data_IF_532844851239
#
_entry.id   IF_532844851239
#
_cell.length_a   1.000
_cell.length_b   1.000
_cell.length_c   1.000
_cell.angle_alpha   90.00
_cell.angle_beta   90.00
_cell.angle_gamma   90.00
#
_symmetry.space_group_name_H-M   'P 1'
#
loop_
_entity.id
_entity.type
_entity.pdbx_description
1 polymer ?
#
# COMPACT_ATOMS: atom_id res chain seq x y z
N UNK A 1 -18.94 -4.19 -2.78
CA UNK A 1 -17.59 -4.78 -2.81
C UNK A 1 -16.77 -4.95 -1.26
N UNK A 2 -16.33 -6.54 -1.49
CA UNK A 2 -15.65 -6.85 -0.14
C UNK A 2 -13.79 -5.93 -0.29
N UNK A 3 -13.05 -5.46 1.03
CA UNK A 3 -12.10 -5.16 0.53
C UNK A 3 -11.26 -5.92 -0.56
N UNK A 4 -10.83 -7.07 -0.36
CA UNK A 4 -10.10 -7.78 -1.22
C UNK A 4 -10.59 -7.64 -2.80
N UNK A 5 -11.63 -7.64 -3.17
CA UNK A 5 -12.33 -6.89 -4.06
C UNK A 5 -11.71 -5.48 -4.38
N UNK A 6 -11.68 -4.50 -3.67
CA UNK A 6 -11.31 -3.06 -3.96
C UNK A 6 -9.94 -3.34 -4.19
N UNK A 7 -9.23 -3.77 -3.45
CA UNK A 7 -7.65 -4.44 -3.90
C UNK A 7 -7.69 -4.33 -5.30
N UNK A 8 -7.99 -5.85 -5.72
CA UNK A 8 -8.47 -6.38 -7.37
C UNK A 8 -8.97 -5.32 -7.82
N UNK A 9 -9.59 -4.62 -8.07
CA UNK A 9 -9.77 -3.56 -8.64
C UNK A 9 -8.81 -2.15 -8.85
N UNK A 10 -8.53 -1.78 -7.57
CA UNK A 10 -7.22 -1.22 -7.79
C UNK A 10 -5.96 -1.62 -8.86
N UNK A 11 -5.87 -2.70 -8.38
CA UNK A 11 -4.61 -3.36 -9.44
C UNK A 11 -5.10 -3.60 -11.02
N UNK A 12 -6.86 -4.09 -11.29
CA UNK A 12 -6.92 -4.09 -12.59
C UNK A 12 -6.69 -2.35 -12.99
N UNK A 13 -7.39 -1.11 -12.58
CA UNK A 13 -7.07 -0.10 -12.91
C UNK A 13 -5.79 0.26 -13.31
N UNK A 14 -4.87 0.12 -12.18
CA UNK A 14 -2.60 0.07 -12.29
C UNK A 14 -2.30 -0.74 -13.98
N UNK A 15 -2.89 -1.93 -13.64
CA UNK A 15 -3.03 -2.55 -15.28
C UNK A 15 -3.14 -1.96 -16.70
N UNK A 16 -4.58 -1.60 -16.59
CA UNK A 16 -5.57 -1.06 -17.71
C UNK A 16 -4.33 -0.10 -17.84
N UNK A 17 -4.13 1.01 -16.69
CA UNK A 17 -3.41 2.59 -16.99
C UNK A 17 -1.82 2.23 -17.89
N UNK A 18 -1.35 0.75 -17.49
CA UNK A 18 -0.18 0.49 -17.93
C UNK A 18 -0.33 0.03 -19.74
N UNK A 19 -1.33 -0.53 -19.91
CA UNK A 19 -1.67 -1.28 -20.80
C UNK A 19 -2.45 0.34 -21.98
N UNK A 20 -2.23 0.83 -21.73
CA UNK A 20 -3.30 2.14 -22.61
C UNK A 20 -4.37 1.91 -22.65
N UNK A 21 -4.64 0.84 -21.95
CA UNK A 21 -6.68 0.35 -22.28
C UNK A 21 -7.83 0.96 -21.22
N UNK A 22 -8.61 0.84 -22.26
CA UNK A 22 -9.75 1.62 -21.03
C UNK A 22 -10.53 0.43 -20.30
N UNK A 23 -10.81 0.64 -19.28
CA UNK A 23 -11.27 -0.61 -17.97
C UNK A 23 -12.72 -0.38 -18.18
N UNK A 24 -13.28 -1.38 -18.44
CA UNK A 24 -14.53 -1.84 -18.20
C UNK A 24 -15.34 -1.40 -16.72
N UNK A 25 -16.46 -1.32 -16.96
CA UNK A 25 -17.53 -0.63 -15.63
C UNK A 25 -16.88 -1.91 -14.68
N UNK A 26 -15.96 -1.72 -13.93
CA UNK A 26 -16.50 -2.66 -12.55
C UNK A 26 -16.78 -2.72 -11.24
N UNK A 27 -18.22 -3.76 -11.25
CA UNK A 27 -18.71 -4.09 -10.16
C UNK A 27 -18.22 -5.05 -9.54
N UNK A 28 -19.39 -5.31 -8.02
CA UNK A 28 -18.74 -6.20 -7.18
C UNK A 28 -18.80 -8.04 -7.83
N UNK A 29 -19.83 -8.08 -8.57
CA UNK A 29 -20.39 -8.92 -9.65
C UNK A 29 -19.34 -9.93 -10.60
N UNK A 30 -18.17 -8.75 -10.80
CA UNK A 30 -17.27 -9.13 -12.11
C UNK A 30 -16.08 -8.61 -11.79
N UNK A 31 -15.29 -8.17 -10.61
CA UNK A 31 -14.26 -7.92 -10.13
C UNK A 31 -13.47 -8.66 -10.05
N UNK A 32 -13.55 -9.77 -9.79
CA UNK A 32 -12.82 -11.40 -9.32
C UNK A 32 -12.76 -12.03 -10.78
N UNK A 33 -13.90 -12.51 -11.49
CA UNK A 33 -13.74 -12.16 -13.07
C UNK A 33 -12.67 -11.64 -14.18
N UNK A 34 -12.87 -10.56 -14.01
CA UNK A 34 -12.03 -9.68 -13.87
C UNK A 34 -10.45 -9.49 -13.76
N UNK A 35 -9.82 -9.65 -12.64
CA UNK A 35 -9.07 -10.17 -11.77
C UNK A 35 -8.32 -11.03 -12.32
N UNK A 36 -9.36 -12.71 -12.00
CA UNK A 36 -8.88 -13.92 -12.75
C UNK A 36 -8.12 -14.18 -14.16
N UNK A 37 -9.33 -12.91 -14.94
CA UNK A 37 -8.77 -12.89 -16.05
C UNK A 37 -7.34 -12.56 -16.71
N UNK A 38 -6.93 -11.81 -15.43
CA UNK A 38 -5.66 -10.81 -15.47
C UNK A 38 -4.29 -11.61 -15.16
N UNK A 39 -5.07 -12.36 -13.90
CA UNK A 39 -3.92 -13.79 -13.79
C UNK A 39 -3.75 -14.37 -14.84
N UNK A 40 -4.34 -15.11 -15.44
CA UNK A 40 -4.70 -16.10 -16.74
C UNK A 40 -3.66 -15.71 -17.66
N UNK A 41 -3.70 -14.24 -17.90
CA UNK A 41 -2.52 -13.54 -18.95
C UNK A 41 -0.99 -13.36 -18.47
N UNK A 42 -1.13 -13.41 -16.71
CA UNK A 42 0.28 -13.29 -16.38
C UNK A 42 0.60 -11.89 -15.79
N UNK A 43 -0.29 -11.28 -16.60
CA UNK A 43 -0.33 -9.63 -16.48
C UNK A 43 -0.47 -8.41 -15.12
N UNK A 44 -0.63 -9.66 -13.89
CA UNK A 44 -1.44 -9.13 -12.78
C UNK A 44 -0.37 -8.81 -11.88
N UNK A 45 1.19 -9.29 -12.04
CA UNK A 45 2.44 -9.35 -10.92
C UNK A 45 3.07 -7.76 -10.66
N UNK A 46 3.41 -7.02 -11.70
CA UNK A 46 3.80 -5.66 -11.25
C UNK A 46 2.47 -4.79 -10.65
N UNK A 47 1.41 -5.11 -11.49
CA UNK A 47 0.31 -4.01 -10.69
C UNK A 47 0.03 -4.58 -9.75
N UNK A 48 -0.03 -5.81 -9.14
CA UNK A 48 -0.20 -6.22 -7.83
C UNK A 48 0.92 -5.85 -6.63
N UNK A 49 1.83 -5.96 -7.52
CA UNK A 49 3.25 -5.17 -6.49
C UNK A 49 3.34 -4.06 -6.06
N UNK A 50 2.77 -3.24 -7.48
CA UNK A 50 2.41 -1.87 -7.10
C UNK A 50 2.02 -1.14 -6.18
N UNK A 51 0.14 -2.17 -5.97
CA UNK A 51 -0.54 -1.73 -5.14
C UNK A 51 -0.61 -1.58 -4.03
N UNK A 52 0.54 -3.01 -3.59
CA UNK A 52 0.77 -3.43 -2.47
C UNK A 52 2.27 -2.72 -1.36
N UNK A 53 2.60 -1.98 -2.66
CA UNK A 53 3.62 -1.02 -2.09
C UNK A 53 3.20 0.46 -1.56
N UNK A 54 1.98 1.08 -2.05
CA UNK A 54 1.46 2.12 -2.27
C UNK A 54 1.01 2.58 -0.96
N UNK A 55 0.50 1.26 0.05
CA UNK A 55 -0.18 2.18 1.42
C UNK A 55 0.83 2.55 2.46
N UNK A 56 0.12 3.37 2.65
CA UNK A 56 0.53 4.68 3.92
C UNK A 56 0.47 3.60 5.41
N UNK A 57 1.61 3.82 5.96
CA UNK A 57 1.60 3.40 7.63
C UNK A 57 0.51 3.74 8.55
N UNK A 58 -0.48 3.23 9.24
CA UNK A 58 -1.54 3.27 9.70
C UNK A 58 -1.26 3.50 11.19
N UNK A 59 -0.61 3.26 11.67
CA UNK A 59 0.06 2.89 12.79
C UNK A 59 -0.85 2.01 14.07
N UNK A 60 -1.89 1.01 13.27
CA UNK A 60 -2.71 0.29 13.55
C UNK A 60 -1.89 -0.74 13.59
N UNK A 61 -1.74 -1.98 15.37
CA UNK A 61 -1.68 -3.32 15.50
C UNK A 61 -2.51 -4.33 15.07
N UNK A 62 -2.34 -4.85 14.46
CA UNK A 62 -3.46 -6.30 14.14
C UNK A 62 -2.64 -7.14 14.35
N UNK A 63 -3.10 -8.70 14.73
CA UNK A 63 -2.45 -9.92 15.50
C UNK A 63 -2.08 -10.50 13.84
N UNK A 64 -0.91 -11.00 13.45
CA UNK A 64 -0.62 -11.69 12.47
C UNK A 64 -0.15 -12.82 13.21
N UNK A 65 -0.02 -13.65 11.40
CA UNK A 65 0.48 -15.71 12.10
C UNK A 65 1.87 -15.47 12.57
N UNK A 66 2.49 -15.81 13.54
CA UNK A 66 3.45 -15.95 14.18
C UNK A 66 4.14 -16.87 13.45
N UNK A 67 3.99 -17.42 12.60
CA UNK A 67 4.73 -18.51 11.49
C UNK A 67 5.35 -18.04 10.49
N UNK A 68 4.70 -16.52 10.41
CA UNK A 68 5.31 -15.97 9.65
C UNK A 68 6.03 -14.74 9.84
N UNK A 69 5.24 -14.16 10.86
CA UNK A 69 6.26 -12.68 11.35
C UNK A 69 7.40 -13.10 11.92
N UNK A 70 7.76 -14.30 12.15
CA UNK A 70 9.76 -14.26 12.96
C UNK A 70 10.26 -14.55 11.62
N UNK A 71 9.94 -14.78 10.29
CA UNK A 71 10.77 -14.59 9.26
C UNK A 71 10.61 -13.28 8.37
N UNK A 72 9.60 -12.60 8.57
CA UNK A 72 9.35 -11.22 7.61
C UNK A 72 8.93 -10.12 8.57
N UNK A 73 9.67 -8.93 8.58
CA UNK A 73 9.31 -8.00 9.11
C UNK A 73 8.05 -7.24 8.24
N UNK A 74 6.78 -6.56 9.45
CA UNK A 74 5.75 -6.04 9.33
C UNK A 74 5.08 -5.08 9.66
N UNK A 75 4.72 -4.31 8.74
CA UNK A 75 3.48 -3.40 9.51
C UNK A 75 2.02 -2.89 8.57
N UNK A 76 1.42 -2.42 9.34
CA UNK A 76 -0.40 -2.25 8.68
C UNK A 76 -0.13 -0.98 8.02
N UNK A 77 -0.07 -1.00 6.47
CA UNK A 77 -0.77 -0.06 5.49
C UNK A 77 -2.39 0.12 5.17
N UNK A 78 -2.53 1.38 4.48
CA UNK A 78 -3.75 1.96 4.25
C UNK A 78 -3.62 2.45 3.00
N UNK A 79 -4.59 2.48 2.07
CA UNK A 79 -4.86 3.56 0.74
C UNK A 79 -6.03 3.28 0.45
N UNK A 80 -6.20 4.41 -0.31
CA UNK A 80 -7.60 4.71 -0.59
C UNK A 80 -7.75 3.89 -2.47
N UNK A 81 -8.90 3.63 -2.33
CA UNK A 81 -9.28 2.37 -3.27
C UNK A 81 -10.12 3.58 -4.78
N UNK A 82 -10.28 2.87 -5.75
CA UNK A 82 -10.92 3.82 -6.80
C UNK A 82 -12.79 4.31 -6.24
N UNK A 83 -13.29 3.42 -5.67
CA UNK A 83 -14.31 4.39 -4.97
C UNK A 83 -14.37 5.23 -4.02
N UNK A 84 -13.21 5.80 -3.32
CA UNK A 84 -12.93 6.78 -2.90
C UNK A 84 -13.19 6.48 -0.94
N UNK A 85 -13.44 4.93 -0.94
CA UNK A 85 -12.95 4.93 0.64
C UNK A 85 -11.50 3.94 0.59
N UNK A 86 -11.60 3.82 1.83
CA UNK A 86 -10.20 3.09 2.44
C UNK A 86 -10.36 2.03 2.59
N UNK A 87 -8.88 1.40 2.07
CA UNK A 87 -8.79 -0.32 2.74
C UNK A 87 -7.29 -0.93 3.23
N UNK A 88 -7.21 -1.15 4.26
CA UNK A 88 -5.83 -1.52 5.25
C UNK A 88 -5.67 -3.23 4.86
N UNK A 89 -3.93 -3.30 4.76
CA UNK A 89 -3.35 -4.96 4.73
C UNK A 89 -2.00 -4.71 5.73
N UNK A 90 -1.85 -5.89 5.90
CA UNK A 90 -0.21 -6.00 6.16
C UNK A 90 0.67 -6.07 5.09
N UNK A 91 1.13 -5.12 5.54
CA UNK A 91 2.70 -4.90 4.42
C UNK A 91 3.51 -6.17 4.55
N UNK A 92 3.85 -7.10 4.52
CA UNK A 92 4.89 -7.61 4.59
C UNK A 92 6.54 -7.34 3.95
N UNK A 93 7.54 -7.12 4.80
CA UNK A 93 9.09 -7.19 3.93
C UNK A 93 9.95 -7.77 4.66
N UNK A 94 11.03 -7.58 4.15
CA UNK A 94 12.36 -8.58 4.83
C UNK A 94 12.98 -9.46 4.10
N UNK A 95 13.16 -10.78 4.56
CA UNK A 95 13.42 -11.52 3.68
C UNK A 95 15.12 -11.98 2.99
N UNK A 96 15.63 -10.82 3.33
CA UNK A 96 16.99 -11.11 2.48
C UNK A 96 17.40 -10.99 0.86
N UNK A 97 17.96 -11.75 0.54
CA UNK A 97 18.08 -12.35 -0.46
C UNK A 97 17.20 -12.98 -1.10
N UNK A 98 17.02 -13.80 -0.36
CA UNK A 98 15.34 -14.91 -0.72
C UNK A 98 14.13 -14.28 -0.54
N UNK A 99 13.85 -13.04 -0.42
CA UNK A 99 12.38 -12.41 0.00
C UNK A 99 11.60 -12.88 -0.88
N UNK A 100 10.23 -13.46 -0.39
CA UNK A 100 9.30 -14.29 -0.84
C UNK A 100 8.11 -13.53 0.02
N UNK A 101 8.17 -12.13 0.31
CA UNK A 101 7.42 -11.24 1.12
C UNK A 101 6.25 -11.09 -0.29
N UNK A 102 6.44 -10.86 -1.32
CA UNK A 102 5.54 -10.63 -2.22
C UNK A 102 4.46 -11.35 -2.53
N UNK A 103 5.43 -12.92 -2.09
CA UNK A 103 4.03 -14.21 -2.60
C UNK A 103 3.28 -14.41 -1.18
N UNK A 104 3.35 -13.55 -0.63
CA UNK A 104 2.83 -13.71 0.94
C UNK A 104 1.30 -13.67 0.33
N UNK A 105 0.21 -14.28 1.03
CA UNK A 105 -1.03 -13.70 0.73
C UNK A 105 -1.57 -12.70 1.55
N UNK A 106 -1.95 -11.47 1.03
CA UNK A 106 -2.27 -10.18 1.37
C UNK A 106 -3.36 -9.33 1.65
N UNK A 107 -4.11 -9.66 0.45
CA UNK A 107 -5.43 -9.24 -0.32
C UNK A 107 -7.04 -10.12 0.60
N UNK A 108 -6.59 -11.00 0.65
CA UNK A 108 -7.83 -11.94 1.78
C UNK A 108 -7.53 -11.14 2.80
N UNK A 109 -6.69 -11.13 3.70
CA UNK A 109 -6.84 -10.47 4.97
C UNK A 109 -7.09 -9.08 4.84
N UNK A 110 -7.22 -8.33 3.64
CA UNK A 110 -7.30 -6.79 3.89
C UNK A 110 -8.71 -6.38 4.58
N UNK A 111 -8.42 -5.30 5.31
CA UNK A 111 -9.88 -4.94 6.15
C UNK A 111 -10.34 -3.72 5.73
N UNK A 112 -11.76 -2.90 5.95
CA UNK A 112 -11.91 -1.69 5.89
C UNK A 112 -11.40 -0.76 6.88
N UNK A 113 -10.99 0.57 6.60
CA UNK A 113 -10.81 1.77 7.60
C UNK A 113 -11.59 2.85 7.13
N UNK A 114 -11.45 3.53 8.15
CA UNK A 114 -12.13 5.12 8.35
C UNK A 114 -10.51 5.96 8.49
N UNK A 115 -10.71 6.55 7.37
CA UNK A 115 -9.68 8.09 6.93
C UNK A 115 -10.24 8.93 7.42
N UNK A 116 -9.57 10.29 8.15
CA UNK A 116 -9.44 11.46 8.78
C UNK A 116 -8.21 12.11 8.50
N UNK A 117 -8.04 12.98 8.09
CA UNK A 117 -6.75 13.75 7.91
C UNK A 117 -7.16 15.41 8.78
N UNK A 118 -6.15 15.03 9.37
CA UNK A 118 -5.98 16.71 10.43
C UNK A 118 -4.82 17.55 10.15
N UNK A 119 -4.97 18.99 9.13
CA UNK A 119 -3.71 19.61 9.74
C UNK A 119 -3.37 20.12 11.16
N UNK A 120 -1.95 19.99 11.01
CA UNK A 120 -1.16 20.08 12.33
C UNK A 120 0.23 21.02 12.03
N UNK A 121 -0.22 22.84 12.33
CA UNK A 121 0.67 23.38 12.75
C UNK A 121 1.76 23.54 13.49
N UNK A 122 3.50 22.84 12.72
CA UNK A 122 4.16 22.92 13.54
C UNK A 122 5.28 24.29 13.27
N UNK A 123 5.59 25.10 14.94
CA UNK A 123 6.64 26.04 14.84
C UNK A 123 7.89 25.71 15.27
N UNK A 124 8.96 24.97 14.08
CA UNK A 124 10.31 25.08 14.69
C UNK A 124 10.99 26.68 15.40
N UNK A 125 11.41 27.17 16.52
CA UNK A 125 12.19 28.02 16.25
C UNK A 125 13.79 27.48 16.91
N UNK A 126 14.69 27.99 15.53
CA UNK A 126 16.17 27.87 15.23
C UNK A 126 16.63 28.68 15.95
N UNK A 127 17.43 28.51 17.03
CA UNK A 127 18.23 29.77 17.39
C UNK A 127 20.03 29.22 17.17
N UNK A 128 20.60 30.24 16.56
CA UNK A 128 22.18 29.95 16.63
C UNK A 128 22.91 31.43 16.82
N UNK A 129 24.53 30.94 17.38
CA UNK A 129 25.02 31.73 17.94
C UNK A 129 25.52 32.88 16.64
N UNK A 130 25.86 34.11 16.97
CA UNK A 130 26.16 34.74 15.79
C UNK A 130 28.06 34.05 15.43
N UNK A 131 28.00 34.54 13.99
CA UNK A 131 29.36 34.21 13.43
C UNK A 131 30.40 34.75 14.37
N UNK A 132 31.60 34.29 14.37
CA UNK A 132 32.56 34.98 15.71
C UNK A 132 33.71 35.77 14.43
N UNK A 133 33.14 37.58 14.57
CA UNK A 133 34.58 38.22 14.13
C UNK A 133 35.74 37.74 13.58
N UNK A 134 36.33 38.29 12.57
CA UNK A 134 37.62 37.58 12.63
C UNK A 134 38.18 38.41 13.57
N UNK A 135 39.18 37.78 14.21
CA UNK A 135 40.20 38.31 15.28
C UNK A 135 41.02 39.63 13.99
N UNK A 136 41.39 40.74 13.89
CA UNK A 136 41.68 41.99 14.14
C UNK A 136 43.20 41.52 14.30
N UNK A 137 43.76 41.41 12.94
CA UNK A 137 45.40 41.25 13.16
C UNK A 137 46.01 42.69 13.36
#
# INVERSE_FOLDING_TARGET
MTPEQKLKWAVLKIAASWAKKELASVTSDNVDQLYDALVADDGHWDARNEIRCTGIATGLSRRVPLSIARHYEHREVAAEMPDGTWVGWTFWHGGGKFDDSPNIEWMSEAYAVDHRAEPKTIMVDIFSLPEAAPAAQ
#
